data_IF_488621737729
#
_entry.id   IF_488621737729
#
_cell.length_a   1.000
_cell.length_b   1.000
_cell.length_c   1.000
_cell.angle_alpha   90.00
_cell.angle_beta   90.00
_cell.angle_gamma   90.00
#
_symmetry.space_group_name_H-M   'P 1'
#
loop_
_entity.id
_entity.type
_entity.pdbx_description
1 polymer ?
#
# COMPACT_ATOMS: atom_id res chain seq x y z
N UNK A 1 -8.10 22.79 18.63
CA UNK A 1 -7.13 23.03 17.98
C UNK A 1 -7.88 22.68 16.30
N UNK A 2 -8.19 23.83 15.78
CA UNK A 2 -8.77 24.06 14.29
C UNK A 2 -7.73 23.28 13.46
N UNK A 3 -7.52 22.63 12.74
CA UNK A 3 -7.01 21.69 11.98
C UNK A 3 -7.97 21.87 10.81
N UNK A 4 -6.68 22.30 9.31
CA UNK A 4 -7.75 22.09 8.03
C UNK A 4 -6.86 21.24 7.12
N UNK A 5 -7.44 20.44 6.38
CA UNK A 5 -6.65 19.40 5.14
C UNK A 5 -7.41 20.23 4.47
N UNK A 6 -6.58 20.30 3.20
CA UNK A 6 -6.05 20.51 2.09
C UNK A 6 -4.85 20.30 0.95
N UNK A 7 -5.30 20.28 -0.31
CA UNK A 7 -4.32 19.96 -1.19
C UNK A 7 -3.00 21.05 -0.39
N UNK A 8 -1.53 20.49 -1.14
CA UNK A 8 -0.31 21.51 -1.09
C UNK A 8 -0.57 22.20 -2.43
N UNK A 9 -0.29 23.13 -1.99
CA UNK A 9 -0.23 24.42 -3.25
C UNK A 9 1.10 24.63 -3.83
N UNK A 10 1.41 25.59 -4.79
CA UNK A 10 2.86 25.90 -5.01
C UNK A 10 2.86 26.98 -4.10
N UNK A 11 2.46 27.49 -3.53
CA UNK A 11 2.68 29.09 -2.71
C UNK A 11 3.06 28.23 -1.46
N UNK A 12 3.27 27.32 -1.18
CA UNK A 12 3.61 26.26 0.26
C UNK A 12 4.69 26.17 0.47
N UNK A 13 5.79 26.51 -0.69
CA UNK A 13 7.05 26.09 -0.37
C UNK A 13 8.35 26.22 0.28
N UNK A 14 8.28 26.94 0.93
CA UNK A 14 8.73 27.60 2.10
C UNK A 14 8.27 26.47 3.58
N UNK A 15 7.32 26.76 3.61
CA UNK A 15 6.60 25.87 4.67
C UNK A 15 6.64 24.27 4.69
N UNK A 16 6.01 23.69 3.55
CA UNK A 16 6.42 22.53 3.14
C UNK A 16 7.76 21.90 3.19
N UNK A 17 8.70 22.69 3.11
CA UNK A 17 10.65 22.13 2.77
C UNK A 17 10.82 22.62 4.42
N UNK A 18 10.23 23.27 5.24
CA UNK A 18 9.99 23.00 6.72
C UNK A 18 9.82 22.35 7.22
N UNK A 19 8.66 21.35 7.11
CA UNK A 19 8.05 20.12 7.41
C UNK A 19 8.92 19.09 7.07
N UNK A 20 9.03 18.65 6.05
CA UNK A 20 9.93 17.35 4.96
C UNK A 20 11.22 17.52 5.07
N UNK A 21 12.03 18.79 5.90
CA UNK A 21 13.37 18.61 6.18
C UNK A 21 13.70 18.44 7.92
N UNK A 22 12.02 17.98 8.89
CA UNK A 22 12.50 17.02 9.74
C UNK A 22 12.25 15.68 9.36
N UNK A 23 10.97 16.03 8.33
CA UNK A 23 11.35 13.92 8.03
C UNK A 23 12.34 13.18 7.30
N UNK A 24 12.54 13.55 6.05
CA UNK A 24 13.90 13.19 5.54
C UNK A 24 14.30 14.90 4.92
N UNK A 25 15.73 14.72 4.93
CA UNK A 25 16.28 16.19 4.77
C UNK A 25 16.25 16.48 3.21
N UNK A 26 15.65 17.16 2.31
CA UNK A 26 15.69 17.65 1.36
C UNK A 26 16.95 18.29 0.72
N UNK A 27 18.12 16.73 0.83
CA UNK A 27 19.53 17.32 0.66
C UNK A 27 19.72 17.57 -1.12
N UNK A 28 19.43 19.26 -0.92
CA UNK A 28 19.65 19.85 -2.67
C UNK A 28 18.97 21.02 -2.01
N UNK A 29 19.84 22.41 -2.70
CA UNK A 29 19.56 23.60 -2.63
C UNK A 29 18.01 23.63 -3.77
N UNK A 30 17.01 23.54 -3.00
CA UNK A 30 15.52 23.46 -3.67
C UNK A 30 15.48 24.68 -3.79
N UNK A 31 14.90 25.13 -4.99
CA UNK A 31 14.71 26.55 -5.48
C UNK A 31 12.93 26.52 -5.49
N UNK A 32 12.45 27.40 -6.06
CA UNK A 32 11.24 28.09 -5.96
C UNK A 32 10.46 27.32 -7.69
N UNK A 33 11.48 27.80 -8.17
CA UNK A 33 10.99 26.56 -9.42
C UNK A 33 11.29 25.24 -9.86
N UNK A 34 11.89 25.08 -9.29
CA UNK A 34 12.74 23.45 -9.28
C UNK A 34 11.47 22.78 -8.48
N UNK A 35 11.33 23.34 -7.17
CA UNK A 35 9.91 22.72 -6.27
C UNK A 35 8.63 22.78 -7.73
N UNK A 36 8.34 23.96 -7.88
CA UNK A 36 7.08 24.02 -9.18
C UNK A 36 7.17 23.13 -10.04
N UNK A 37 8.52 22.99 -10.60
CA UNK A 37 8.45 21.94 -11.80
C UNK A 37 8.36 19.89 -10.66
N UNK A 38 8.91 19.92 -10.24
CA UNK A 38 8.23 18.35 -8.98
C UNK A 38 6.98 18.21 -8.71
N UNK A 39 6.46 19.84 -8.38
CA UNK A 39 4.63 19.88 -7.72
C UNK A 39 4.31 19.27 -9.40
N UNK A 40 4.58 19.58 -10.61
CA UNK A 40 3.63 19.64 -11.90
C UNK A 40 3.72 18.32 -11.97
N UNK A 41 4.87 17.36 -12.05
CA UNK A 41 5.20 16.11 -12.08
C UNK A 41 4.93 15.21 -11.14
N UNK A 42 4.84 15.65 -10.15
CA UNK A 42 4.30 14.64 -8.91
C UNK A 42 2.38 14.74 -8.96
N UNK A 43 2.36 15.90 -9.37
CA UNK A 43 0.21 16.03 -9.11
C UNK A 43 0.24 15.14 -10.36
N UNK A 44 0.33 14.86 -11.81
CA UNK A 44 0.06 13.99 -12.74
C UNK A 44 -0.41 12.48 -12.26
N UNK A 45 -0.06 11.82 -11.22
CA UNK A 45 -0.52 10.64 -10.52
C UNK A 45 -0.28 10.93 -9.15
N UNK A 46 -0.08 11.53 -8.56
CA UNK A 46 -0.21 12.01 -7.06
C UNK A 46 -1.39 12.93 -6.37
N UNK A 47 -1.61 13.24 -5.63
CA UNK A 47 -2.13 14.00 -4.82
C UNK A 47 -1.19 14.40 -3.29
N UNK A 48 -0.85 15.30 -2.73
CA UNK A 48 -0.29 15.51 -1.43
C UNK A 48 -1.39 16.37 -0.62
N UNK A 49 -1.42 16.29 0.28
CA UNK A 49 -2.72 16.61 1.57
C UNK A 49 -1.94 17.15 2.49
N UNK A 50 -2.50 18.38 2.98
CA UNK A 50 -1.55 19.07 4.15
C UNK A 50 -2.45 19.39 5.38
N UNK A 51 -1.74 19.31 6.41
CA UNK A 51 -2.87 19.23 7.80
C UNK A 51 -2.17 21.21 8.51
N UNK A 52 -3.49 21.93 8.26
CA UNK A 52 -3.10 23.17 8.51
C UNK A 52 -3.40 23.83 9.64
N UNK A 53 -2.34 24.09 10.62
CA UNK A 53 -3.06 25.43 12.13
C UNK A 53 -2.09 26.73 11.90
N UNK A 54 -2.96 27.79 11.89
CA UNK A 54 -2.49 28.93 12.21
C UNK A 54 -2.13 29.11 10.76
N UNK A 55 -1.91 28.86 9.24
CA UNK A 55 -1.52 28.88 8.48
C UNK A 55 0.01 28.23 7.90
N UNK A 56 0.63 27.47 9.25
CA UNK A 56 1.68 26.72 9.33
C UNK A 56 1.07 25.03 8.63
N UNK A 57 1.92 24.59 8.05
CA UNK A 57 1.87 23.34 7.67
C UNK A 57 2.50 22.49 8.66
N UNK A 58 1.38 21.56 9.28
CA UNK A 58 1.65 20.78 10.65
C UNK A 58 1.79 19.45 10.12
N UNK A 59 1.70 18.96 9.24
CA UNK A 59 1.91 17.67 8.32
C UNK A 59 1.39 17.12 6.97
N UNK A 60 1.48 16.31 6.86
CA UNK A 60 1.39 16.20 5.13
C UNK A 60 1.27 14.50 5.20
N UNK A 61 0.42 14.12 4.23
CA UNK A 61 0.44 12.87 2.89
C UNK A 61 0.15 12.95 1.54
N UNK A 62 0.51 11.87 1.30
CA UNK A 62 0.72 12.00 -0.02
C UNK A 62 -0.09 10.27 -0.37
N UNK A 63 -0.79 10.61 -1.26
CA UNK A 63 -1.53 9.18 -2.06
C UNK A 63 -1.31 9.31 -3.85
N UNK A 64 -0.99 8.20 -3.99
CA UNK A 64 -0.50 8.23 -5.67
C UNK A 64 -1.20 7.07 -5.66
N UNK A 65 -2.31 7.26 -7.13
CA UNK A 65 -2.99 6.53 -7.55
C UNK A 65 -2.58 5.74 -9.07
N UNK A 66 -2.72 4.16 -8.90
CA UNK A 66 -2.31 3.71 -9.82
C UNK A 66 -3.17 2.72 -10.17
N UNK A 67 -3.33 2.80 -11.58
CA UNK A 67 -4.35 1.86 -12.84
C UNK A 67 -3.89 0.36 -13.22
N UNK A 68 -4.75 0.04 -12.63
CA UNK A 68 -4.60 -1.83 -12.44
C UNK A 68 -4.85 -2.39 -13.60
N UNK A 69 -4.99 -3.53 -14.60
CA UNK A 69 -5.72 -4.34 -15.40
C UNK A 69 -6.47 -5.25 -14.90
N UNK A 70 -6.11 -5.79 -13.67
CA UNK A 70 -6.76 -6.60 -12.45
C UNK A 70 -8.20 -5.89 -12.11
N UNK A 71 -8.96 -7.13 -11.09
CA UNK A 71 -9.84 -6.14 -10.91
C UNK A 71 -11.13 -5.42 -11.32
N UNK A 72 -11.68 -5.70 -12.85
CA UNK A 72 -11.78 -4.91 -13.61
C UNK A 72 -11.39 -3.37 -14.10
N UNK A 73 -10.07 -3.42 -13.97
CA UNK A 73 -9.94 -2.09 -14.00
C UNK A 73 -9.64 -1.13 -13.10
N UNK A 74 -9.34 -2.00 -11.41
CA UNK A 74 -9.31 -0.93 -10.63
C UNK A 74 -8.01 -0.12 -10.31
N UNK A 75 -8.63 0.83 -9.72
CA UNK A 75 -7.46 1.38 -9.21
C UNK A 75 -6.71 1.43 -7.72
N UNK A 76 -6.04 1.26 -7.64
CA UNK A 76 -4.93 1.55 -5.76
C UNK A 76 -4.60 2.42 -5.56
N UNK A 77 -4.79 2.90 -4.34
CA UNK A 77 -3.84 4.07 -4.35
C UNK A 77 -2.88 3.87 -2.70
N UNK A 78 -2.06 4.40 -3.06
CA UNK A 78 -0.85 4.24 -2.21
C UNK A 78 -0.73 5.64 -1.48
N UNK A 79 -0.33 5.31 0.05
CA UNK A 79 0.10 6.25 1.14
C UNK A 79 1.34 6.20 1.18
N UNK A 80 1.60 7.15 0.79
CA UNK A 80 3.15 7.25 0.82
C UNK A 80 3.60 8.67 2.06
N UNK A 81 4.87 9.07 2.78
CA UNK A 81 5.49 10.44 3.07
C UNK A 81 4.91 11.00 4.14
N UNK A 82 3.98 10.19 5.23
CA UNK A 82 3.01 10.17 6.34
C UNK A 82 4.32 11.23 7.13
N UNK A 83 4.25 12.49 7.55
CA UNK A 83 4.80 12.99 8.49
C UNK A 83 4.06 14.01 9.30
N UNK A 84 4.25 14.16 10.32
CA UNK A 84 3.95 15.32 11.24
C UNK A 84 4.48 16.05 12.07
N UNK A 85 4.46 17.36 12.03
CA UNK A 85 5.52 18.26 12.78
C UNK A 85 5.93 17.79 13.88
N UNK A 86 7.62 17.98 14.26
CA UNK A 86 8.29 17.07 15.53
C UNK A 86 7.73 17.82 16.79
N UNK A 87 7.41 19.20 16.75
CA UNK A 87 6.74 19.32 17.60
C UNK A 87 5.02 19.19 18.14
N UNK A 88 4.51 19.11 17.64
CA UNK A 88 3.55 18.42 17.36
C UNK A 88 3.23 16.90 17.93
N UNK A 89 4.32 16.09 17.42
CA UNK A 89 4.99 14.85 18.23
C UNK A 89 5.10 14.56 19.40
N UNK A 90 6.14 15.59 19.97
CA UNK A 90 6.48 15.00 21.02
C UNK A 90 6.42 14.26 21.98
N UNK A 91 6.58 12.87 22.57
CA UNK A 91 6.86 11.45 23.00
C UNK A 91 5.83 11.62 24.10
N UNK A 92 4.39 10.91 22.96
CA UNK A 92 3.41 11.02 22.95
C UNK A 92 1.91 12.43 22.78
N UNK A 93 2.33 13.06 22.51
CA UNK A 93 1.27 13.92 22.77
C UNK A 93 0.19 13.21 21.66
N UNK A 94 -1.24 13.27 22.60
CA UNK A 94 -2.42 12.69 21.62
C UNK A 94 -2.79 13.58 20.41
N UNK A 95 -1.99 14.83 20.50
CA UNK A 95 -2.19 15.79 19.11
C UNK A 95 -1.81 15.30 17.95
N UNK A 96 0.04 15.06 18.10
CA UNK A 96 0.48 14.04 17.12
C UNK A 96 0.03 13.04 15.92
N UNK A 97 -0.71 12.08 17.25
CA UNK A 97 -1.39 11.11 16.61
C UNK A 97 -2.80 11.16 15.89
N UNK A 98 -3.33 12.27 16.35
CA UNK A 98 -5.01 12.85 16.02
C UNK A 98 -4.32 13.37 14.52
N UNK A 99 -3.14 14.18 14.67
CA UNK A 99 -2.96 14.73 13.18
C UNK A 99 -2.64 13.87 12.10
N UNK A 100 -1.87 13.46 12.43
CA UNK A 100 -1.94 11.42 11.58
C UNK A 100 -2.97 10.75 11.32
N UNK A 101 -4.00 10.22 12.11
CA UNK A 101 -4.72 9.72 11.68
C UNK A 101 -6.16 11.02 11.35
N UNK A 102 -6.14 12.07 11.75
CA UNK A 102 -6.92 13.05 10.13
C UNK A 102 -6.44 12.75 9.04
N UNK A 103 -5.00 13.19 9.02
CA UNK A 103 -4.54 12.62 7.34
C UNK A 103 -4.74 11.07 6.87
N UNK A 104 -4.58 10.17 7.82
CA UNK A 104 -4.82 8.68 7.15
C UNK A 104 -6.63 8.86 6.70
N UNK A 105 -7.48 9.49 7.69
CA UNK A 105 -9.16 9.39 7.44
C UNK A 105 -9.20 10.28 6.48
N UNK A 106 -8.51 11.68 5.64
CA UNK A 106 -8.95 12.44 4.72
C UNK A 106 -8.01 11.69 3.47
N UNK A 107 -7.22 10.63 3.40
CA UNK A 107 -6.42 10.19 2.51
C UNK A 107 -7.44 9.04 1.96
N UNK A 108 -7.93 8.41 2.82
CA UNK A 108 -8.99 7.08 2.47
C UNK A 108 -10.20 7.47 2.28
N UNK A 109 -10.78 8.50 2.41
CA UNK A 109 -11.75 9.24 2.01
C UNK A 109 -12.01 9.87 0.25
N UNK A 110 -10.95 10.36 0.25
CA UNK A 110 -10.22 10.95 -1.45
C UNK A 110 -9.94 9.59 -2.32
N UNK A 111 -9.46 8.40 -1.70
CA UNK A 111 -9.34 7.22 -2.28
C UNK A 111 -10.79 7.18 -2.56
N UNK A 112 -11.30 6.67 -1.74
CA UNK A 112 -13.11 6.51 -2.26
C UNK A 112 -13.75 7.26 -2.96
N UNK A 113 -13.64 8.69 -3.30
CA UNK A 113 -13.85 9.65 -4.02
C UNK A 113 -13.48 9.15 -5.54
N UNK A 114 -12.38 8.71 -5.39
CA UNK A 114 -11.77 8.55 -6.77
C UNK A 114 -12.13 6.78 -7.30
N UNK A 115 -12.84 6.19 -6.20
CA UNK A 115 -13.19 4.85 -6.65
C UNK A 115 -11.78 3.98 -6.82
N UNK A 116 -11.23 3.58 -5.65
CA UNK A 116 -10.13 3.09 -5.60
C UNK A 116 -10.65 2.09 -5.20
N UNK A 117 -10.15 0.42 -5.60
CA UNK A 117 -10.51 -0.90 -4.71
C UNK A 117 -9.60 -0.89 -3.29
N UNK A 118 -8.54 -0.89 -3.41
CA UNK A 118 -7.35 -0.61 -2.07
C UNK A 118 -6.69 0.50 -1.72
N UNK A 119 -6.71 0.50 -0.55
CA UNK A 119 -5.44 1.62 -0.34
C UNK A 119 -4.36 0.41 0.54
N UNK A 120 -3.37 1.25 0.54
CA UNK A 120 -1.85 0.51 0.81
C UNK A 120 -1.06 1.18 1.16
N UNK A 121 -0.25 1.31 2.19
CA UNK A 121 0.92 1.82 2.47
C UNK A 121 2.21 0.89 2.99
N UNK A 122 3.75 1.12 3.03
CA UNK A 122 4.74 0.71 3.85
C UNK A 122 4.93 1.17 4.57
N UNK A 123 5.32 0.15 5.66
CA UNK A 123 5.45 0.91 7.29
C UNK A 123 6.19 0.28 8.27
N UNK A 124 7.31 0.74 8.77
CA UNK A 124 7.88 -0.13 9.71
C UNK A 124 7.06 -1.13 11.31
N UNK A 125 7.48 -1.75 11.47
CA UNK A 125 6.97 -2.76 12.65
C UNK A 125 6.48 -2.02 13.44
N UNK A 126 7.42 -1.06 13.88
CA UNK A 126 7.09 0.07 15.18
C UNK A 126 5.74 1.22 15.22
N UNK A 127 5.25 1.52 13.64
CA UNK A 127 4.33 2.09 13.43
C UNK A 127 3.28 1.10 13.13
N UNK A 128 3.77 -0.16 13.20
CA UNK A 128 2.17 -1.03 12.38
C UNK A 128 1.31 -0.63 13.86
N UNK A 129 1.02 -0.44 15.28
CA UNK A 129 0.30 0.06 15.72
C UNK A 129 -0.61 1.31 15.76
N UNK A 130 -0.10 2.05 15.03
CA UNK A 130 -0.97 3.19 14.55
C UNK A 130 -1.66 3.15 13.12
N UNK A 131 -1.36 2.57 12.54
CA UNK A 131 -1.86 2.49 11.17
C UNK A 131 -2.97 1.22 11.81
N UNK A 132 -2.67 0.36 12.35
CA UNK A 132 -3.62 -0.85 13.17
C UNK A 132 -4.96 0.16 13.33
N UNK A 133 -4.80 1.04 14.56
CA UNK A 133 -5.76 1.78 15.24
C UNK A 133 -6.30 2.78 13.54
N UNK A 134 -5.58 2.98 12.53
CA UNK A 134 -6.51 3.58 11.29
C UNK A 134 -7.11 2.43 10.28
N UNK A 135 -7.58 1.62 10.77
CA UNK A 135 -7.73 0.10 10.40
C UNK A 135 -6.99 -0.20 8.54
N UNK A 136 -5.62 -0.23 9.29
CA UNK A 136 -4.86 -1.08 7.79
C UNK A 136 -4.79 -2.35 8.52
N UNK A 137 -4.41 -3.31 7.96
CA UNK A 137 -3.77 -4.63 8.12
C UNK A 137 -2.98 -4.75 7.16
N UNK A 138 -1.63 -5.32 8.16
CA UNK A 138 -0.86 -6.37 7.90
C UNK A 138 -0.52 -6.82 6.66
N UNK A 139 -0.49 -6.46 5.48
CA UNK A 139 -0.25 -7.65 3.82
C UNK A 139 1.02 -7.72 3.46
N UNK A 140 1.48 -9.08 3.64
CA UNK A 140 2.42 -9.37 2.47
C UNK A 140 3.93 -8.87 3.28
N UNK A 141 4.93 -9.22 2.84
CA UNK A 141 6.10 -8.28 3.24
C UNK A 141 7.07 -7.02 2.01
N UNK A 142 7.71 -6.04 2.45
CA UNK A 142 8.11 -5.16 1.41
C UNK A 142 9.56 -5.58 1.45
N UNK A 143 9.75 -5.42 0.02
CA UNK A 143 11.24 -5.58 -0.13
C UNK A 143 11.83 -4.47 -0.79
N UNK A 144 12.91 -4.28 -1.10
CA UNK A 144 13.76 -3.34 -1.42
C UNK A 144 14.96 -4.00 -2.16
N UNK A 145 15.86 -3.00 -3.50
CA UNK A 145 16.71 -3.05 -3.81
C UNK A 145 17.31 -1.54 -4.37
N UNK A 146 18.42 -1.74 -3.76
CA UNK A 146 19.19 -0.13 -4.26
C UNK A 146 20.02 0.33 -4.69
N UNK A 147 19.46 0.53 -6.05
CA UNK A 147 19.91 1.28 -7.74
C UNK A 147 21.05 2.19 -7.16
N UNK A 148 21.34 2.96 -6.49
CA UNK A 148 22.58 3.67 -6.20
C UNK A 148 23.72 3.26 -5.06
N UNK A 149 24.86 2.92 -5.03
CA UNK A 149 25.39 2.10 -4.29
C UNK A 149 25.75 3.66 -2.98
N UNK A 150 25.31 3.36 -1.71
CA UNK A 150 25.30 4.43 -1.21
C UNK A 150 26.78 4.42 -0.08
N UNK A 151 27.63 5.43 -0.36
CA UNK A 151 29.13 5.31 0.35
C UNK A 151 28.50 5.00 1.86
N UNK A 152 27.45 5.24 2.47
CA UNK A 152 27.06 4.85 4.03
C UNK A 152 26.66 3.79 4.13
N UNK A 153 27.11 3.25 4.81
CA UNK A 153 26.31 1.35 5.56
C UNK A 153 24.88 1.73 5.83
N UNK A 154 24.11 0.95 5.17
CA UNK A 154 22.89 0.86 5.55
C UNK A 154 22.36 -0.22 6.40
N UNK A 155 22.14 0.53 7.69
CA UNK A 155 22.11 -0.01 8.91
C UNK A 155 20.46 -0.98 8.90
N UNK A 156 21.00 -2.41 8.64
CA UNK A 156 20.45 -3.48 8.31
C UNK A 156 19.37 -4.12 9.00
N UNK A 157 17.69 -2.85 9.06
CA UNK A 157 17.00 -4.08 9.57
C UNK A 157 16.90 -5.03 9.88
N UNK A 158 17.21 -6.14 10.83
CA UNK A 158 17.10 -7.52 11.47
C UNK A 158 15.18 -7.72 10.39
N UNK A 159 15.74 -9.24 9.39
CA UNK A 159 14.39 -9.54 8.72
C UNK A 159 13.66 -9.78 10.05
N UNK A 160 12.68 -9.52 10.40
CA UNK A 160 11.40 -9.77 10.84
C UNK A 160 11.10 -11.46 10.40
N UNK A 161 11.19 -12.59 11.09
CA UNK A 161 11.49 -13.63 10.66
C UNK A 161 9.95 -13.92 11.40
N UNK A 162 8.76 -13.97 10.49
CA UNK A 162 7.50 -14.49 11.18
C UNK A 162 8.24 -15.83 10.23
N UNK A 163 7.76 -17.07 11.59
CA UNK A 163 7.65 -18.60 10.95
C UNK A 163 6.49 -18.55 10.05
N UNK A 164 6.62 -18.43 9.08
CA UNK A 164 6.03 -18.70 8.13
C UNK A 164 5.47 -20.18 8.05
N UNK A 165 3.80 -20.24 8.50
CA UNK A 165 3.38 -21.33 8.74
C UNK A 165 3.53 -22.59 7.28
N UNK A 166 4.26 -22.20 6.68
CA UNK A 166 4.60 -22.87 5.06
C UNK A 166 5.58 -23.45 5.52
N UNK A 167 6.54 -23.10 6.13
CA UNK A 167 7.81 -24.24 5.70
C UNK A 167 7.86 -25.59 6.55
N UNK A 168 7.47 -26.73 5.58
CA UNK A 168 7.02 -28.10 5.62
C UNK A 168 5.98 -28.93 4.85
N UNK A 169 5.65 -28.13 4.25
CA UNK A 169 4.76 -28.58 3.33
C UNK A 169 5.11 -29.09 2.11
N UNK A 170 4.59 -30.74 1.92
CA UNK A 170 5.07 -31.14 0.96
C UNK A 170 3.72 -30.88 -0.40
N UNK A 171 4.30 -31.43 -1.35
CA UNK A 171 3.55 -31.77 -2.80
C UNK A 171 2.24 -32.57 -1.98
N UNK A 172 2.68 -33.73 -1.40
CA UNK A 172 1.13 -34.56 -1.04
C UNK A 172 0.41 -33.48 0.08
N UNK A 173 1.03 -33.07 1.12
CA UNK A 173 0.46 -32.21 2.31
C UNK A 173 -0.64 -31.48 1.32
N UNK A 174 -0.10 -30.38 0.42
CA UNK A 174 -0.95 -29.98 -0.01
C UNK A 174 -2.21 -30.73 -1.25
N UNK A 175 -1.44 -31.22 -1.93
CA UNK A 175 -2.48 -32.38 -2.77
C UNK A 175 -3.89 -32.45 -1.59
N UNK A 176 -3.57 -33.21 -0.57
CA UNK A 176 -4.54 -33.78 0.26
C UNK A 176 -5.39 -33.08 1.38
N UNK A 177 -5.01 -31.50 1.21
CA UNK A 177 -6.03 -30.29 1.59
C UNK A 177 -6.56 -29.73 0.38
N UNK A 178 -6.26 -29.96 -0.39
CA UNK A 178 -7.64 -29.77 -1.89
C UNK A 178 -8.47 -30.40 -2.34
N UNK A 179 -8.12 -32.25 -1.95
CA UNK A 179 -9.35 -32.94 -1.76
C UNK A 179 -10.03 -32.75 -0.64
N UNK A 180 -9.78 -32.41 0.31
CA UNK A 180 -10.54 -32.31 1.48
C UNK A 180 -11.77 -30.59 1.74
N UNK A 181 -11.13 -29.78 0.36
CA UNK A 181 -12.06 -28.84 0.33
C UNK A 181 -12.96 -28.78 -1.05
N UNK A 182 -12.67 -29.46 -1.86
CA UNK A 182 -13.13 -30.38 -2.83
C UNK A 182 -14.24 -31.23 -2.74
N UNK A 183 -14.11 -32.38 -1.35
CA UNK A 183 -15.26 -32.60 -0.86
C UNK A 183 -15.83 -31.77 -0.16
N UNK A 184 -15.90 -30.87 0.52
CA UNK A 184 -16.75 -29.94 1.49
C UNK A 184 -17.83 -28.98 0.55
N UNK A 185 -17.22 -28.60 -0.95
CA UNK A 185 -18.29 -28.08 -1.62
C UNK A 185 -19.23 -28.56 -2.82
N UNK A 186 -19.08 -30.30 -2.48
CA UNK A 186 -20.26 -30.72 -3.07
C UNK A 186 -20.99 -30.94 -2.28
N UNK A 187 -21.20 -30.28 -1.23
CA UNK A 187 -22.35 -30.74 -0.23
C UNK A 187 -23.25 -29.05 0.00
N UNK A 188 -22.78 -28.21 -0.45
CA UNK A 188 -23.51 -27.15 -0.27
C UNK A 188 -24.12 -26.32 -1.77
N UNK A 189 -25.44 -26.47 -1.58
CA UNK A 189 -26.63 -26.21 -2.78
C UNK A 189 -26.26 -25.16 -3.84
N UNK A 190 -26.21 -25.83 -5.09
CA UNK A 190 -26.52 -24.72 -6.02
C UNK A 190 -27.83 -24.03 -6.23
N UNK A 191 -27.64 -22.76 -6.09
CA UNK A 191 -28.76 -22.11 -6.68
C UNK A 191 -29.09 -20.61 -7.43
N UNK A 192 -28.40 -20.57 -8.58
CA UNK A 192 -28.72 -19.74 -9.71
C UNK A 192 -27.59 -18.43 -9.64
N UNK A 193 -27.34 -18.33 -10.78
CA UNK A 193 -27.74 -18.48 -12.22
C UNK A 193 -26.52 -17.46 -13.28
N UNK A 194 -25.73 -17.63 -13.91
CA UNK A 194 -25.46 -17.15 -14.88
C UNK A 194 -24.94 -18.16 -15.89
N UNK A 195 -25.31 -17.77 -17.47
CA UNK A 195 -25.75 -18.20 -18.42
C UNK A 195 -24.38 -19.56 -18.97
N UNK A 196 -24.56 -20.73 -18.94
CA UNK A 196 -23.98 -21.93 -19.03
C UNK A 196 -23.31 -22.32 -20.73
N UNK A 197 -23.32 -21.28 -21.62
CA UNK A 197 -23.03 -22.27 -23.20
C UNK A 197 -21.33 -22.10 -23.27
N UNK A 198 -20.92 -20.94 -22.87
CA UNK A 198 -19.74 -20.42 -23.16
C UNK A 198 -18.38 -20.69 -21.92
N UNK A 199 -18.73 -20.99 -21.08
CA UNK A 199 -18.06 -21.39 -19.81
C UNK A 199 -17.57 -23.02 -19.86
N UNK A 200 -18.96 -24.06 -19.96
CA UNK A 200 -18.79 -25.32 -20.43
C UNK A 200 -17.69 -25.68 -21.06
N UNK A 201 -17.34 -25.05 -22.46
CA UNK A 201 -16.68 -25.26 -23.42
C UNK A 201 -15.22 -24.95 -22.76
N UNK A 202 -15.11 -24.20 -22.03
CA UNK A 202 -13.84 -23.73 -21.94
C UNK A 202 -13.03 -24.67 -20.49
N UNK A 203 -13.73 -24.82 -19.54
CA UNK A 203 -13.68 -25.81 -18.45
C UNK A 203 -13.21 -27.43 -18.97
N UNK A 204 -14.11 -27.88 -19.89
CA UNK A 204 -14.00 -29.18 -20.63
C UNK A 204 -12.19 -28.96 -21.64
N UNK A 205 -12.15 -27.72 -21.86
CA UNK A 205 -10.58 -27.60 -22.46
C UNK A 205 -9.15 -27.49 -21.41
N UNK A 206 -9.80 -27.14 -20.35
CA UNK A 206 -8.61 -27.16 -19.05
C UNK A 206 -8.58 -28.65 -18.64
N UNK A 207 -9.54 -29.17 -18.74
CA UNK A 207 -9.51 -30.21 -17.94
C UNK A 207 -8.64 -31.91 -19.13
N UNK A 208 -8.19 -31.30 -19.98
CA UNK A 208 -7.27 -32.28 -20.66
C UNK A 208 -5.72 -31.51 -21.07
N UNK A 209 -5.84 -30.66 -20.16
CA UNK A 209 -4.10 -29.85 -19.93
C UNK A 209 -3.23 -31.01 -19.52
N UNK A 210 -2.25 -30.86 -19.99
CA UNK A 210 -1.16 -32.24 -19.35
C UNK A 210 -0.68 -31.49 -17.76
N UNK A 211 -0.17 -32.81 -16.73
CA UNK A 211 0.13 -32.33 -15.40
C UNK A 211 1.10 -30.98 -15.21
N UNK A 212 2.09 -31.33 -16.35
CA UNK A 212 3.05 -30.02 -16.63
C UNK A 212 2.45 -28.59 -16.46
N UNK A 213 1.31 -28.21 -16.48
CA UNK A 213 0.39 -27.13 -16.35
C UNK A 213 -0.02 -26.50 -15.13
N UNK A 214 -0.20 -27.61 -14.55
CA UNK A 214 -0.76 -27.50 -12.94
C UNK A 214 0.85 -27.65 -12.40
N UNK A 215 1.90 -28.01 -12.23
CA UNK A 215 3.32 -27.75 -11.91
C UNK A 215 3.62 -26.00 -12.39
N UNK A 216 3.42 -25.82 -13.26
CA UNK A 216 3.60 -24.16 -13.44
C UNK A 216 2.93 -22.98 -12.72
N UNK A 217 1.72 -23.75 -12.52
CA UNK A 217 0.85 -23.00 -12.09
C UNK A 217 0.89 -22.97 -10.22
N UNK A 218 1.83 -24.16 -9.88
CA UNK A 218 2.00 -24.41 -8.53
C UNK A 218 3.04 -23.46 -7.90
N UNK A 219 4.23 -23.68 -9.05
CA UNK A 219 5.33 -22.63 -8.89
C UNK A 219 4.78 -21.19 -8.94
N UNK A 220 3.82 -20.75 -9.93
CA UNK A 220 3.96 -19.14 -10.30
C UNK A 220 3.13 -18.95 -8.54
N UNK A 221 2.28 -19.85 -7.78
CA UNK A 221 1.52 -19.50 -6.47
C UNK A 221 2.90 -19.13 -5.67
N UNK A 222 3.63 -20.56 -5.28
CA UNK A 222 4.65 -20.08 -4.50
C UNK A 222 5.39 -19.25 -4.19
N UNK A 223 6.09 -18.75 -5.50
CA UNK A 223 6.99 -17.59 -5.81
C UNK A 223 6.05 -16.50 -6.01
N UNK A 224 4.88 -16.45 -5.68
CA UNK A 224 4.22 -15.53 -5.75
C UNK A 224 4.57 -14.33 -6.96
N UNK A 225 4.58 -14.53 -7.50
CA UNK A 225 5.22 -14.05 -8.95
C UNK A 225 6.90 -14.36 -9.29
N UNK A 226 7.49 -14.89 -9.66
CA UNK A 226 8.20 -14.70 -11.00
C UNK A 226 7.74 -15.18 -12.29
#
# INVERSE_FOLDING_TARGET
>A
MDIRINHLEKGDFQNYLDLMNQFRPVETDMTFDKFCEMYDKIFTYAEIYVARHENRIIGSITVIYEQKFIHHGAIYSHIEDVVVDKDYQSAGSKKGLKIGSRLMDYAKQKSMEKNCYKCTLVCSEELSPFYRKNQFEETGLHMTYSLISSEKPIEKHKPVHRENEWTGLTFESFQEMIKSELQHDMSADTKEMIPQKDFTNHVLEEQNREPEYYEKMFEVILNGTI
#
